data_IF_674692239015
#
_entry.id   IF_674692239015
#
_cell.length_a   1.000
_cell.length_b   1.000
_cell.length_c   1.000
_cell.angle_alpha   90.00
_cell.angle_beta   90.00
_cell.angle_gamma   90.00
#
_symmetry.space_group_name_H-M   'P 1'
#
loop_
_entity.id
_entity.type
_entity.pdbx_description
1 polymer ?
#
# COMPACT_ATOMS: atom_id res chain seq x y z
N UNK A 1 -43.32 37.55 -17.33
CA UNK A 1 -42.01 38.12 -16.97
C UNK A 1 -41.18 36.57 -16.38
N UNK A 2 -40.12 36.34 -17.01
CA UNK A 2 -39.17 35.01 -17.25
C UNK A 2 -38.17 35.69 -17.03
N UNK A 3 -37.90 35.55 -16.07
CA UNK A 3 -36.23 35.96 -15.20
C UNK A 3 -35.62 34.22 -14.94
N UNK A 4 -34.42 34.12 -16.00
CA UNK A 4 -34.03 32.72 -15.66
C UNK A 4 -33.14 32.34 -15.13
N UNK A 5 -33.34 30.50 -14.95
CA UNK A 5 -32.30 29.92 -14.30
C UNK A 5 -31.26 29.98 -14.56
N UNK A 6 -30.02 30.56 -14.04
CA UNK A 6 -29.06 30.92 -14.46
C UNK A 6 -28.55 28.74 -13.90
N UNK A 7 -28.35 28.30 -15.21
CA UNK A 7 -28.06 26.67 -14.87
C UNK A 7 -26.17 26.72 -14.33
N UNK A 8 -26.12 27.06 -13.12
CA UNK A 8 -24.42 26.53 -13.32
C UNK A 8 -24.11 25.68 -13.61
N UNK A 9 -23.24 25.87 -14.83
CA UNK A 9 -22.49 24.41 -16.32
C UNK A 9 -21.49 24.16 -15.43
N UNK A 10 -21.41 23.55 -14.02
CA UNK A 10 -20.29 22.93 -13.42
C UNK A 10 -19.70 22.17 -14.46
N UNK A 11 -18.29 22.56 -14.90
CA UNK A 11 -17.72 22.06 -16.20
C UNK A 11 -17.51 20.60 -15.53
N UNK A 12 -18.12 19.26 -15.88
CA UNK A 12 -17.94 18.28 -15.57
C UNK A 12 -16.38 18.28 -16.35
N UNK A 13 -15.05 17.91 -15.73
CA UNK A 13 -14.35 17.33 -16.18
C UNK A 13 -14.50 16.29 -16.52
N UNK A 14 -14.24 15.99 -17.92
CA UNK A 14 -14.17 14.39 -18.65
C UNK A 14 -13.91 13.27 -18.42
N UNK A 15 -13.30 13.02 -17.18
CA UNK A 15 -12.54 12.25 -16.52
C UNK A 15 -13.55 11.25 -15.60
N UNK A 16 -13.57 9.47 -15.38
CA UNK A 16 -13.93 8.74 -14.46
C UNK A 16 -14.45 9.38 -12.76
N UNK A 17 -14.97 8.89 -12.25
CA UNK A 17 -14.96 9.32 -10.70
C UNK A 17 -14.20 8.37 -10.12
N UNK A 18 -13.92 9.40 -9.18
CA UNK A 18 -12.45 9.16 -8.42
C UNK A 18 -11.24 9.19 -9.31
N UNK A 19 -10.46 9.67 -10.51
CA UNK A 19 -9.87 9.97 -10.76
C UNK A 19 -8.57 10.97 -10.05
N UNK A 20 -9.16 12.89 -9.94
CA UNK A 20 -8.62 13.20 -9.67
C UNK A 20 -8.08 12.75 -8.29
N UNK A 21 -8.80 12.65 -7.20
CA UNK A 21 -8.26 12.01 -5.62
C UNK A 21 -7.78 10.72 -5.70
N UNK A 22 -7.14 9.59 -6.92
CA UNK A 22 -6.83 8.60 -7.04
C UNK A 22 -4.89 8.75 -7.39
N UNK A 23 -5.26 9.88 -8.66
CA UNK A 23 -4.19 10.68 -9.06
C UNK A 23 -3.82 11.63 -8.12
N UNK A 24 -3.97 11.78 -7.15
CA UNK A 24 -3.27 12.61 -6.14
C UNK A 24 -2.18 11.75 -5.26
N UNK A 25 -3.20 10.56 -4.81
CA UNK A 25 -3.07 9.39 -3.85
C UNK A 25 -1.36 8.86 -4.11
N UNK A 26 -1.76 8.80 -6.08
CA UNK A 26 -0.40 8.12 -6.65
C UNK A 26 0.76 8.67 -6.90
N UNK A 27 0.28 10.29 -7.27
CA UNK A 27 1.67 11.50 -7.12
C UNK A 27 2.40 11.33 -6.12
N UNK A 28 1.74 11.17 -4.72
CA UNK A 28 1.96 11.63 -3.40
C UNK A 28 2.93 10.22 -2.63
N UNK A 29 1.82 9.35 -3.56
CA UNK A 29 3.05 8.06 -3.32
C UNK A 29 4.09 7.28 -3.81
N UNK A 30 4.30 7.84 -5.10
CA UNK A 30 5.79 7.71 -6.05
C UNK A 30 6.98 8.87 -5.50
N UNK A 31 6.09 10.07 -4.92
CA UNK A 31 7.07 11.22 -4.58
C UNK A 31 7.63 11.26 -3.37
N UNK A 32 6.67 10.41 -2.78
CA UNK A 32 7.62 9.84 -0.57
C UNK A 32 8.32 8.47 -1.45
N UNK A 33 8.43 8.12 -2.29
CA UNK A 33 8.71 6.80 -2.34
C UNK A 33 10.47 7.00 -3.05
N UNK A 34 10.12 8.37 -3.73
CA UNK A 34 11.64 8.70 -4.05
C UNK A 34 12.36 8.99 -3.34
N UNK A 35 11.84 10.33 -2.32
CA UNK A 35 12.01 10.78 -1.39
C UNK A 35 12.90 9.98 0.10
N UNK A 36 12.02 8.66 0.17
CA UNK A 36 12.66 7.46 1.31
C UNK A 36 13.83 6.95 0.41
N UNK A 37 14.32 6.81 -0.57
CA UNK A 37 15.23 6.19 -1.04
C UNK A 37 16.63 6.89 -1.29
N UNK A 38 15.98 8.30 -1.63
CA UNK A 38 17.57 9.33 -1.61
C UNK A 38 17.31 9.91 -0.07
N UNK A 39 16.65 9.86 0.75
CA UNK A 39 16.42 10.00 2.57
C UNK A 39 17.72 8.97 3.47
N UNK A 40 17.05 7.80 2.94
CA UNK A 40 17.62 6.23 3.68
C UNK A 40 19.04 5.87 3.11
N UNK A 41 19.52 6.59 1.79
CA UNK A 41 20.95 6.56 1.15
C UNK A 41 21.84 7.19 2.47
N UNK A 42 20.90 8.64 2.18
CA UNK A 42 21.80 9.82 2.79
C UNK A 42 22.06 9.39 4.39
N UNK A 43 21.12 9.12 5.03
CA UNK A 43 21.15 8.55 6.36
C UNK A 43 22.04 7.61 6.95
N UNK A 44 22.12 6.44 6.22
CA UNK A 44 22.66 5.16 6.14
C UNK A 44 23.89 4.86 5.73
N UNK A 45 23.75 5.72 4.64
CA UNK A 45 24.93 5.51 3.46
C UNK A 45 24.57 4.23 2.24
N UNK A 46 24.99 3.91 1.46
CA UNK A 46 24.60 2.90 0.02
C UNK A 46 24.57 1.76 0.91
N UNK A 47 25.69 0.69 1.37
CA UNK A 47 25.60 -0.40 1.80
C UNK A 47 25.05 -0.45 2.70
N UNK A 48 25.08 -0.09 3.85
CA UNK A 48 24.02 0.08 4.93
C UNK A 48 22.11 -0.10 4.42
N UNK A 49 22.26 0.95 3.07
CA UNK A 49 20.31 0.71 2.42
C UNK A 49 20.30 -0.29 1.99
N UNK A 50 21.19 -0.88 1.53
CA UNK A 50 21.09 -1.57 0.31
C UNK A 50 20.39 -3.33 0.84
N UNK A 51 19.81 -3.79 1.99
CA UNK A 51 18.73 -4.56 2.41
C UNK A 51 17.84 -4.00 2.34
N UNK A 52 17.43 -2.82 2.88
CA UNK A 52 16.19 -1.89 2.68
C UNK A 52 15.69 -1.87 1.15
N UNK A 53 16.44 -1.75 0.33
CA UNK A 53 15.95 -1.87 -1.07
C UNK A 53 16.49 -3.12 -1.50
N UNK A 54 16.58 -4.15 -1.00
CA UNK A 54 16.14 -5.31 -1.63
C UNK A 54 14.98 -6.07 -0.94
N UNK A 55 14.51 -5.32 0.28
CA UNK A 55 13.17 -5.49 1.12
C UNK A 55 11.86 -4.96 0.21
N UNK A 56 12.10 -3.53 -0.20
CA UNK A 56 11.46 -2.76 -0.97
C UNK A 56 10.95 -3.28 -2.66
N UNK A 57 11.82 -4.00 -3.43
CA UNK A 57 11.60 -4.64 -4.30
C UNK A 57 10.94 -6.04 -4.22
N UNK A 58 11.12 -6.99 -2.99
CA UNK A 58 10.50 -8.35 -2.47
C UNK A 58 8.99 -7.73 -2.28
N UNK A 59 8.92 -6.94 -1.16
CA UNK A 59 7.73 -6.37 -1.51
C UNK A 59 6.91 -5.82 -2.44
N UNK A 60 7.35 -5.23 -3.59
CA UNK A 60 6.60 -4.73 -4.61
C UNK A 60 6.42 -6.05 -5.75
N UNK A 61 6.78 -6.96 -5.67
CA UNK A 61 6.82 -8.03 -6.20
C UNK A 61 5.63 -9.39 -5.86
N UNK A 62 5.79 -9.41 -4.40
CA UNK A 62 4.85 -9.97 -3.50
C UNK A 62 3.64 -9.43 -3.31
N UNK A 63 3.61 -8.55 -2.55
CA UNK A 63 2.31 -7.30 -2.36
C UNK A 63 1.79 -7.29 -3.12
N UNK A 64 2.05 -6.77 -4.36
CA UNK A 64 0.40 -6.84 -5.66
C UNK A 64 0.54 -7.88 -6.59
N UNK A 65 1.30 -8.55 -6.54
CA UNK A 65 1.29 -10.16 -6.96
C UNK A 65 0.32 -10.62 -6.23
N UNK A 66 0.35 -10.96 -5.22
CA UNK A 66 -0.83 -11.61 -4.69
C UNK A 66 -1.58 -11.02 -4.12
N UNK A 67 -1.95 -9.26 -3.30
CA UNK A 67 -2.79 -8.83 -3.18
C UNK A 67 -3.73 -8.04 -4.23
N UNK A 68 -3.47 -8.00 -5.05
CA UNK A 68 -4.10 -6.91 -6.31
C UNK A 68 -5.41 -7.48 -6.68
N UNK A 69 -5.37 -8.94 -7.31
CA UNK A 69 -6.34 -9.93 -7.49
C UNK A 69 -7.37 -9.75 -6.51
N UNK A 70 -7.02 -9.57 -4.69
CA UNK A 70 -7.89 -9.43 -3.96
C UNK A 70 -8.21 -8.30 -3.96
N UNK A 71 -7.76 -7.00 -4.10
CA UNK A 71 -8.29 -5.71 -4.13
C UNK A 71 -8.96 -5.29 -5.47
N UNK A 72 -8.64 -5.89 -6.74
CA UNK A 72 -9.99 -6.09 -7.93
C UNK A 72 -11.15 -6.78 -7.70
N UNK A 73 -10.98 -7.80 -7.24
CA UNK A 73 -12.17 -8.73 -7.62
C UNK A 73 -13.32 -8.55 -6.27
N UNK A 74 -12.50 -7.48 -4.61
CA UNK A 74 -13.62 -7.19 -3.82
C UNK A 74 -14.07 -6.06 -4.46
N UNK A 75 -13.32 -5.30 -5.15
CA UNK A 75 -13.34 -4.03 -6.02
C UNK A 75 -14.70 -4.07 -7.12
N UNK A 76 -14.38 -5.24 -7.58
CA UNK A 76 -15.30 -5.04 -8.83
C UNK A 76 -17.10 -5.99 -8.10
N UNK A 77 -16.63 -7.08 -7.39
CA UNK A 77 -18.03 -7.47 -6.65
C UNK A 77 -18.76 -6.55 -5.51
N UNK A 78 -18.33 -5.84 -5.02
CA UNK A 78 -19.25 -4.67 -4.02
C UNK A 78 -19.20 -3.54 -5.35
N UNK A 79 -18.51 -3.65 -6.24
CA UNK A 79 -19.20 -2.38 -7.47
C UNK A 79 -20.43 -2.79 -8.40
N UNK A 80 -20.82 -4.35 -8.09
CA UNK A 80 -21.86 -4.63 -8.74
C UNK A 80 -22.81 -4.35 -7.88
N UNK A 81 -22.58 -5.33 -6.32
CA UNK A 81 -23.61 -5.29 -5.62
C UNK A 81 -24.17 -3.58 -5.30
N UNK A 82 -23.29 -2.79 -5.41
CA UNK A 82 -23.61 -1.16 -5.15
C UNK A 82 -24.84 -1.19 -6.50
N UNK A 83 -24.36 -1.48 -7.73
CA UNK A 83 -25.31 -0.76 -8.56
C UNK A 83 -26.96 -1.29 -8.58
N UNK A 84 -26.88 -2.93 -7.93
CA UNK A 84 -28.32 -3.31 -7.53
C UNK A 84 -28.78 -3.04 -6.08
N UNK A 85 -28.11 -1.63 -5.45
CA UNK A 85 -28.72 -1.08 -4.54
C UNK A 85 -28.27 -2.39 -2.90
N UNK A 86 -27.55 -3.29 -3.02
CA UNK A 86 -27.19 -4.13 -2.31
C UNK A 86 -25.76 -3.69 -1.82
N UNK A 87 -25.54 -4.30 -0.13
CA UNK A 87 -24.71 -4.23 1.06
C UNK A 87 -23.59 -5.02 0.42
N UNK A 88 -22.12 -4.40 0.69
CA UNK A 88 -21.02 -5.23 0.55
C UNK A 88 -20.28 -6.25 1.25
N UNK A 89 -21.32 -6.18 2.52
CA UNK A 89 -20.68 -6.68 3.54
C UNK A 89 -20.55 -8.56 3.76
N UNK A 90 -21.75 -9.30 2.60
CA UNK A 90 -21.22 -10.97 2.37
C UNK A 90 -20.09 -10.92 1.46
N UNK A 91 -19.80 -10.07 0.78
CA UNK A 91 -18.15 -10.54 -0.50
C UNK A 91 -17.18 -10.30 0.66
N UNK A 92 -17.55 -9.23 1.42
CA UNK A 92 -16.15 -9.05 2.58
C UNK A 92 -15.99 -10.45 3.22
N UNK A 93 -17.19 -10.90 3.78
CA UNK A 93 -17.39 -12.24 4.59
C UNK A 93 -16.60 -13.26 4.18
N UNK A 94 -16.56 -13.05 2.61
CA UNK A 94 -16.24 -14.43 1.84
C UNK A 94 -14.57 -14.32 1.36
N UNK A 95 -14.16 -13.41 1.00
CA UNK A 95 -12.90 -12.50 0.56
C UNK A 95 -12.01 -12.58 2.05
N UNK A 96 -12.44 -12.29 3.30
CA UNK A 96 -11.61 -12.33 4.36
C UNK A 96 -10.97 -13.35 4.46
N UNK A 97 -11.24 -14.99 4.83
CA UNK A 97 -10.73 -15.79 4.54
C UNK A 97 -9.66 -16.47 3.65
N UNK A 98 -9.95 -16.03 2.58
CA UNK A 98 -9.07 -15.91 0.95
C UNK A 98 -7.45 -15.38 1.70
N UNK A 99 -7.78 -13.74 2.17
CA UNK A 99 -6.73 -12.97 2.26
C UNK A 99 -6.14 -13.79 3.71
N UNK A 100 -6.85 -14.22 4.29
CA UNK A 100 -5.53 -14.33 5.72
C UNK A 100 -5.32 -16.03 5.18
N UNK A 101 -5.42 -16.81 4.44
CA UNK A 101 -4.90 -17.35 4.15
C UNK A 101 -3.87 -17.90 3.10
N UNK A 102 -3.89 -16.63 2.15
CA UNK A 102 -3.23 -16.14 1.42
C UNK A 102 -1.45 -15.36 1.88
N UNK A 103 -2.16 -14.50 2.91
CA UNK A 103 -1.01 -14.18 3.79
C UNK A 103 -0.33 -15.03 4.47
N UNK A 104 -1.29 -16.29 5.34
CA UNK A 104 -0.77 -17.06 5.69
C UNK A 104 0.65 -17.82 5.49
N UNK A 105 -0.37 -18.51 3.71
CA UNK A 105 0.80 -18.97 3.01
C UNK A 105 2.07 -18.74 2.88
N UNK A 106 2.22 -16.96 2.60
CA UNK A 106 3.44 -16.25 2.13
C UNK A 106 4.17 -15.92 3.66
N UNK A 107 3.85 -15.88 4.85
CA UNK A 107 4.27 -16.02 6.10
C UNK A 107 4.42 -16.93 6.43
N UNK A 108 4.26 -17.89 5.89
CA UNK A 108 5.09 -19.79 6.06
C UNK A 108 5.98 -19.46 5.31
N UNK A 109 6.05 -19.36 3.93
CA UNK A 109 7.22 -19.46 3.23
C UNK A 109 8.17 -18.40 3.52
N UNK A 110 7.79 -17.50 3.65
CA UNK A 110 9.08 -16.14 4.05
C UNK A 110 9.86 -16.95 5.50
N UNK A 111 9.05 -17.57 6.35
CA UNK A 111 9.44 -18.10 7.59
C UNK A 111 9.89 -19.38 7.03
N UNK A 112 9.62 -20.14 6.12
CA UNK A 112 10.53 -22.09 6.13
C UNK A 112 11.81 -20.87 5.25
N UNK A 113 11.99 -19.87 4.58
CA UNK A 113 13.09 -19.19 3.46
C UNK A 113 13.97 -18.66 4.53
N UNK A 114 13.68 -18.13 5.65
CA UNK A 114 14.45 -17.24 6.65
C UNK A 114 15.45 -17.26 6.74
N UNK A 115 16.21 -18.68 7.29
CA UNK A 115 17.79 -18.30 6.93
C UNK A 115 18.59 -18.13 6.02
N UNK A 116 18.16 -18.40 5.09
CA UNK A 116 18.86 -17.58 3.00
C UNK A 116 18.36 -16.33 3.00
N UNK A 117 16.78 -15.68 2.98
CA UNK A 117 16.48 -14.25 3.15
C UNK A 117 17.40 -13.43 4.11
N UNK A 118 17.83 -14.01 5.10
CA UNK A 118 18.77 -13.22 5.77
C UNK A 118 20.01 -13.56 5.37
N UNK A 119 20.79 -14.18 5.56
CA UNK A 119 22.22 -14.21 5.05
C UNK A 119 22.68 -13.74 3.30
N UNK A 120 21.32 -14.51 2.58
CA UNK A 120 22.12 -14.07 1.21
C UNK A 120 21.48 -12.92 0.85
N UNK A 121 20.04 -12.49 0.85
CA UNK A 121 19.21 -11.47 0.67
C UNK A 121 19.33 -10.06 1.01
N UNK A 122 19.57 -10.31 2.39
CA UNK A 122 19.25 -8.93 3.52
C UNK A 122 21.08 -8.75 4.00
N UNK A 123 21.60 -9.28 4.01
CA UNK A 123 23.16 -9.09 4.25
C UNK A 123 23.46 -9.20 5.96
N UNK A 124 22.35 -10.57 6.02
CA UNK A 124 22.56 -11.00 7.81
C UNK A 124 21.54 -10.05 8.57
N UNK A 125 21.18 -9.06 8.32
CA UNK A 125 20.21 -8.64 9.08
C UNK A 125 18.66 -8.75 9.30
N UNK A 126 18.36 -10.29 10.07
CA UNK A 126 17.27 -10.54 10.36
C UNK A 126 16.31 -10.03 10.73
N UNK A 127 16.57 -8.57 10.74
CA UNK A 127 15.26 -7.76 11.48
C UNK A 127 14.57 -7.33 9.91
N UNK A 128 15.28 -7.03 8.99
CA UNK A 128 14.58 -6.86 7.60
C UNK A 128 13.67 -8.00 6.99
N UNK A 129 14.18 -9.29 7.26
CA UNK A 129 13.27 -10.43 7.41
C UNK A 129 12.24 -10.25 8.47
N UNK A 130 12.18 -9.91 9.66
CA UNK A 130 11.22 -9.68 9.61
C UNK A 130 9.79 -8.69 9.37
N UNK A 131 10.42 -7.62 9.01
CA UNK A 131 10.33 -6.26 8.19
C UNK A 131 9.14 -7.00 6.92
N UNK A 132 9.84 -7.88 6.30
CA UNK A 132 9.00 -8.71 5.10
C UNK A 132 7.77 -9.74 5.81
N UNK A 133 8.13 -9.56 6.95
CA UNK A 133 6.83 -10.89 7.29
C UNK A 133 5.35 -9.89 7.36
N UNK A 134 6.07 -8.53 8.63
CA UNK A 134 5.41 -7.60 9.17
C UNK A 134 4.02 -6.56 7.83
N UNK A 135 5.27 -6.93 6.67
CA UNK A 135 4.77 -6.08 5.26
C UNK A 135 3.71 -7.29 5.04
N UNK A 136 3.76 -8.04 5.06
CA UNK A 136 2.59 -8.84 4.87
C UNK A 136 1.38 -9.11 5.44
N UNK A 137 1.56 -8.94 6.96
CA UNK A 137 0.37 -8.81 7.96
C UNK A 137 -0.30 -7.36 7.59
N UNK A 138 0.41 -5.89 7.05
CA UNK A 138 -0.28 -5.36 7.29
C UNK A 138 -0.83 -4.55 5.97
N UNK A 139 -0.36 -5.41 4.88
CA UNK A 139 -0.67 -4.96 3.14
C UNK A 139 -1.74 -5.63 2.77
N UNK A 140 -1.98 -6.87 3.45
CA UNK A 140 -2.96 -7.45 2.83
C UNK A 140 -4.49 -7.25 3.71
N UNK A 141 -4.38 -6.56 5.14
CA UNK A 141 -6.25 -5.83 5.22
C UNK A 141 -6.11 -4.26 4.36
N UNK A 142 -4.74 -3.73 4.26
CA UNK A 142 -5.13 -2.59 3.39
C UNK A 142 -5.16 -2.80 1.90
N UNK A 143 -5.09 -4.00 1.18
CA UNK A 143 -5.38 -3.87 0.02
C UNK A 143 -7.25 -4.49 -0.09
N UNK A 144 -7.73 -5.06 0.80
CA UNK A 144 -9.23 -5.44 1.44
C UNK A 144 -9.74 -4.04 1.56
N UNK A 145 -8.94 -3.30 1.90
CA UNK A 145 -9.60 -2.03 2.61
C UNK A 145 -9.66 -1.14 1.51
N UNK A 146 -8.44 -1.14 0.01
CA UNK A 146 -8.59 -0.07 -0.70
C UNK A 146 -9.94 -0.75 -1.62
N UNK A 147 -9.78 -2.22 -1.62
CA UNK A 147 -10.85 -3.39 -2.51
C UNK A 147 -12.83 -2.62 -2.50
N UNK A 148 -12.33 -2.60 -0.81
CA UNK A 148 -13.46 -1.87 -0.29
C UNK A 148 -14.22 -0.59 -0.39
N UNK A 149 -13.19 0.37 -0.20
CA UNK A 149 -13.43 1.70 -0.75
C UNK A 149 -13.43 2.02 -2.43
N UNK A 150 -12.65 0.88 -3.30
CA UNK A 150 -12.77 1.54 -4.54
C UNK A 150 -14.28 0.82 -5.13
N UNK A 151 -14.73 -0.50 -4.82
CA UNK A 151 -15.88 -1.20 -4.51
C UNK A 151 -17.12 -0.55 -4.27
N UNK A 152 -16.89 0.65 -3.05
CA UNK A 152 -18.02 1.22 -2.39
C UNK A 152 -18.14 3.06 -3.11
N UNK A 153 -17.24 3.32 -4.05
CA UNK A 153 -17.35 4.53 -4.58
C UNK A 153 -16.39 5.48 -3.49
N UNK A 154 -15.59 5.40 -2.93
CA UNK A 154 -14.79 5.98 -1.90
C UNK A 154 -13.35 6.55 -2.25
N UNK A 155 -13.57 7.07 -3.44
CA UNK A 155 -12.12 6.93 -4.25
C UNK A 155 -11.37 8.28 -3.59
N UNK A 156 -11.55 8.90 -2.71
CA UNK A 156 -11.04 9.46 -1.99
C UNK A 156 -10.51 8.93 -0.55
N UNK A 157 -10.91 7.76 -0.25
CA UNK A 157 -10.18 7.03 1.05
C UNK A 157 -9.25 6.40 0.63
N UNK A 158 -9.48 5.42 -0.69
CA UNK A 158 -8.85 5.02 -1.57
C UNK A 158 -7.36 5.96 -1.65
N UNK A 159 -7.32 6.98 -2.15
CA UNK A 159 -6.29 8.06 -2.80
C UNK A 159 -5.88 8.37 -1.21
N UNK A 160 -6.21 8.29 -0.32
CA UNK A 160 -5.49 8.32 1.03
C UNK A 160 -4.88 7.56 1.80
N UNK A 161 -5.29 6.42 1.32
CA UNK A 161 -4.85 5.34 1.99
C UNK A 161 -3.24 5.19 1.16
N UNK A 162 -3.06 5.49 -0.23
CA UNK A 162 -2.15 5.50 -0.77
C UNK A 162 -1.11 6.74 -0.26
N UNK A 163 -1.33 7.62 -0.31
CA UNK A 163 -0.40 9.01 0.60
C UNK A 163 0.00 8.91 1.50
N UNK A 164 -1.02 8.18 2.69
CA UNK A 164 -0.26 8.00 4.07
C UNK A 164 0.55 6.82 4.11
N UNK A 165 0.30 5.78 3.49
CA UNK A 165 1.38 4.60 3.54
C UNK A 165 2.92 4.93 3.17
N UNK A 166 2.90 6.29 1.66
CA UNK A 166 4.55 6.85 1.27
C UNK A 166 4.89 7.71 2.44
N UNK A 167 3.52 8.77 3.37
CA UNK A 167 3.75 9.80 4.38
C UNK A 167 4.23 9.25 5.12
N UNK A 168 4.03 8.39 5.75
CA UNK A 168 4.50 7.26 7.14
C UNK A 168 5.89 6.82 6.62
N UNK A 169 6.26 6.65 6.06
CA UNK A 169 7.36 5.70 5.77
C UNK A 169 8.68 6.93 5.88
N UNK A 170 8.49 7.70 4.88
CA UNK A 170 9.17 9.10 4.61
C UNK A 170 9.14 10.23 5.74
N UNK A 171 8.41 10.06 6.88
CA UNK A 171 8.31 10.76 7.94
C UNK A 171 9.00 10.12 9.33
N UNK A 172 8.95 8.32 8.97
CA UNK A 172 9.58 7.73 10.00
C UNK A 172 10.93 7.38 9.79
N UNK A 173 11.43 7.58 8.42
CA UNK A 173 12.87 7.46 8.15
C UNK A 173 13.68 9.07 8.43
N UNK A 174 12.84 10.32 8.17
CA UNK A 174 13.63 11.35 8.37
C UNK A 174 13.81 11.45 9.88
N UNK A 175 12.57 11.26 10.99
CA UNK A 175 12.77 11.21 12.23
C UNK A 175 13.59 10.34 12.47
N UNK A 176 14.26 8.92 12.47
CA UNK A 176 15.60 8.27 12.75
C UNK A 176 16.83 9.16 12.28
N UNK A 177 16.57 9.34 11.13
CA UNK A 177 17.83 9.81 10.61
C UNK A 177 18.14 11.29 11.38
N UNK A 178 16.93 12.05 11.67
CA UNK A 178 16.89 13.26 12.52
C UNK A 178 17.54 13.47 14.41
N UNK A 179 17.46 12.04 14.60
CA UNK A 179 17.91 11.70 15.92
C UNK A 179 19.24 10.54 15.97
N UNK A 180 19.78 10.75 14.32
CA UNK A 180 21.18 9.78 14.57
C UNK A 180 21.10 8.60 14.55
N UNK A 181 19.85 7.92 14.49
CA UNK A 181 20.00 6.28 14.30
C UNK A 181 20.69 5.89 13.06
N UNK A 182 21.53 4.94 13.28
CA UNK A 182 22.21 4.65 12.32
C UNK A 182 22.05 2.53 12.13
N UNK A 183 20.95 2.44 13.00
CA UNK A 183 20.40 0.91 12.96
C UNK A 183 19.88 0.73 12.08
N UNK A 184 20.59 -0.42 10.52
CA UNK A 184 19.41 -0.81 9.44
C UNK A 184 18.07 -1.55 10.40
N UNK A 185 17.76 -2.11 10.39
CA UNK A 185 16.44 -2.46 11.64
C UNK A 185 15.46 -1.47 11.99
N UNK A 186 16.27 -0.51 12.36
CA UNK A 186 15.37 0.19 12.51
C UNK A 186 14.19 1.30 11.33
N UNK A 187 15.44 1.76 10.60
CA UNK A 187 15.01 2.06 9.12
C UNK A 187 14.27 1.04 8.32
N UNK A 188 14.18 -0.25 8.46
CA UNK A 188 13.31 -1.42 7.65
C UNK A 188 12.29 -1.92 8.38
N UNK A 189 12.05 -1.22 9.73
CA UNK A 189 10.49 -1.24 10.28
C UNK A 189 9.41 -0.40 10.03
#
# INVERSE_FOLDING_TARGET
>A
MSDGETTEKTSRIPLPEGTVPVGIGLFVSGFTSYAFFKIGQLALGKEDFKPIVALWFTTFALVPGFFMPVEQELGRAIAHRRALGQGGRPVVQRMLPLTIGLATILIVAIAASSSWLTSDMFDGHWVVTLSLVLTICFYAPMHMARGIASGSGRFAAYGTVMAVDGLVRIAACVLLWQFGVTNVGAYAL
#
